data_IF_594860629709
#
_entry.id   IF_594860629709
#
_cell.length_a   1.000
_cell.length_b   1.000
_cell.length_c   1.000
_cell.angle_alpha   90.00
_cell.angle_beta   90.00
_cell.angle_gamma   90.00
#
_symmetry.space_group_name_H-M   'P 1'
#
loop_
_entity.id
_entity.type
_entity.pdbx_description
1 polymer ?
#
# COMPACT_ATOMS: atom_id res chain seq x y z
N UNK A 1 18.60 8.72 -3.39
CA UNK A 1 17.31 7.97 -2.42
C UNK A 1 15.85 7.51 -3.75
N UNK A 2 15.59 6.26 -3.76
CA UNK A 2 14.62 6.56 -4.74
C UNK A 2 13.22 5.62 -4.23
N UNK A 3 12.39 6.09 -4.08
CA UNK A 3 10.70 6.01 -3.83
C UNK A 3 10.00 5.26 -4.41
N UNK A 4 9.10 4.54 -4.06
CA UNK A 4 7.80 3.83 -4.72
C UNK A 4 6.50 4.21 -3.96
N UNK A 5 5.74 4.52 -4.55
CA UNK A 5 4.30 4.35 -4.07
C UNK A 5 3.48 3.04 -4.13
N UNK A 6 3.33 2.56 -3.47
CA UNK A 6 2.67 1.35 -3.15
C UNK A 6 1.36 1.31 -2.78
N UNK A 7 -0.09 1.11 -3.60
CA UNK A 7 -1.27 1.36 -3.41
C UNK A 7 -1.55 0.16 -3.67
N UNK A 8 -3.10 -0.14 -2.40
CA UNK A 8 -3.13 -1.27 -2.30
C UNK A 8 -4.86 -1.59 -2.14
N UNK A 9 -5.85 -2.07 -2.82
CA UNK A 9 -7.44 -2.03 -2.57
C UNK A 9 -7.19 -3.42 -1.82
N UNK A 10 -7.69 -3.51 -0.45
CA UNK A 10 -7.68 -4.12 0.58
C UNK A 10 -9.40 -4.71 0.73
N UNK A 11 -9.73 -5.73 1.17
CA UNK A 11 -11.06 -5.76 1.78
C UNK A 11 -11.29 -5.49 3.27
N UNK A 12 -11.76 -4.83 3.39
CA UNK A 12 -12.15 -4.22 4.89
C UNK A 12 -11.57 -4.74 6.16
N UNK A 13 -11.93 -5.97 5.90
CA UNK A 13 -12.14 -7.12 6.94
C UNK A 13 -10.32 -7.43 7.25
N UNK A 14 -9.69 -7.27 6.51
CA UNK A 14 -8.15 -7.52 6.36
C UNK A 14 -7.23 -6.37 6.67
N UNK A 15 -7.61 -5.06 6.77
CA UNK A 15 -7.19 -3.85 6.97
C UNK A 15 -5.92 -4.07 7.85
N UNK A 16 -6.20 -4.20 8.81
CA UNK A 16 -5.43 -3.90 9.69
C UNK A 16 -3.88 -4.85 10.19
N UNK A 17 -4.99 -6.30 9.40
CA UNK A 17 -3.46 -6.86 9.12
C UNK A 17 -2.56 -6.95 7.56
N UNK A 18 -3.10 -5.93 6.65
CA UNK A 18 -2.14 -5.81 6.15
C UNK A 18 -1.17 -4.63 6.50
N UNK A 19 -1.79 -3.17 7.14
CA UNK A 19 -1.18 -2.52 7.46
C UNK A 19 0.40 -2.81 8.99
N UNK A 20 -0.21 -4.07 9.01
CA UNK A 20 0.90 -4.61 10.51
C UNK A 20 1.88 -5.55 9.57
N UNK A 21 1.42 -5.84 8.64
CA UNK A 21 2.38 -6.88 7.36
C UNK A 21 3.24 -5.72 7.18
N UNK A 22 2.65 -4.79 6.37
CA UNK A 22 3.47 -3.86 5.75
C UNK A 22 4.44 -3.09 6.79
N UNK A 23 3.80 -3.11 7.76
CA UNK A 23 4.72 -2.31 8.59
C UNK A 23 5.87 -3.17 9.19
N UNK A 24 5.87 -4.25 8.67
CA UNK A 24 7.01 -5.36 10.09
C UNK A 24 7.38 -5.61 8.49
N UNK A 25 7.29 -5.51 7.65
CA UNK A 25 7.96 -5.68 6.10
C UNK A 25 8.81 -4.14 5.80
N UNK A 26 9.03 -3.03 6.56
CA UNK A 26 9.40 -1.81 6.36
C UNK A 26 8.79 -1.17 6.04
N UNK A 27 7.65 -0.60 6.21
CA UNK A 27 6.96 0.34 5.63
C UNK A 27 7.00 1.12 6.42
N UNK A 28 7.23 2.42 6.91
CA UNK A 28 7.62 3.36 7.86
C UNK A 28 6.54 4.33 8.47
N UNK A 29 4.97 4.11 7.17
CA UNK A 29 3.58 4.75 7.27
C UNK A 29 2.76 4.40 6.09
N UNK A 30 1.77 5.04 6.39
CA UNK A 30 0.43 4.68 5.04
C UNK A 30 -0.60 5.99 5.37
N UNK A 31 -0.98 5.98 4.29
CA UNK A 31 -2.74 6.65 4.51
C UNK A 31 -3.49 5.61 4.03
N UNK A 32 -4.74 5.46 4.99
CA UNK A 32 -5.91 4.97 4.46
C UNK A 32 -6.69 5.23 4.03
N UNK A 33 -7.09 5.45 2.86
CA UNK A 33 -8.58 5.70 2.62
C UNK A 33 -9.29 5.12 2.30
N UNK A 34 -10.87 5.22 2.54
CA UNK A 34 -12.19 4.12 1.71
C UNK A 34 -12.19 4.42 0.33
N UNK A 35 -12.69 3.17 0.27
CA UNK A 35 -12.78 3.27 -1.25
C UNK A 35 -13.66 3.23 -1.71
N UNK A 36 -14.92 3.90 -0.85
CA UNK A 36 -16.27 3.95 -1.32
C UNK A 36 -16.71 5.26 -1.64
N UNK A 37 -17.25 5.13 -3.11
CA UNK A 37 -17.51 6.12 -3.86
C UNK A 37 -18.86 6.04 -4.07
N UNK A 38 -19.37 7.11 -4.59
CA UNK A 38 -21.41 7.45 -4.53
C UNK A 38 -21.04 7.11 -6.28
N UNK A 39 -22.04 6.38 -6.80
CA UNK A 39 -22.42 5.77 -7.95
C UNK A 39 -21.33 4.76 -8.38
N UNK A 40 -20.39 4.30 -7.99
CA UNK A 40 -19.79 3.25 -7.93
C UNK A 40 -20.03 1.74 -7.26
N UNK A 41 -21.24 1.91 -6.57
CA UNK A 41 -21.78 0.99 -5.64
C UNK A 41 -22.65 -0.08 -6.71
N UNK A 42 -22.83 0.19 -7.67
CA UNK A 42 -23.54 -0.37 -9.21
C UNK A 42 -22.94 -1.62 -9.66
N UNK A 43 -21.47 -0.90 -9.45
CA UNK A 43 -20.72 -1.89 -10.71
C UNK A 43 -19.68 -2.39 -9.63
N UNK A 44 -19.34 -1.88 -8.79
CA UNK A 44 -18.15 -2.85 -8.04
C UNK A 44 -17.30 -2.62 -8.46
N UNK A 45 -15.99 -2.15 -9.32
CA UNK A 45 -15.34 -1.93 -10.34
C UNK A 45 -14.27 -1.34 -10.35
N UNK A 46 -12.99 -1.46 -10.41
CA UNK A 46 -11.98 -0.30 -10.13
C UNK A 46 -10.99 -0.44 -11.45
N UNK A 47 -10.85 0.36 -12.42
CA UNK A 47 -10.06 -0.27 -13.40
C UNK A 47 -10.36 -1.70 -14.06
N UNK A 48 -11.62 -2.00 -14.51
CA UNK A 48 -11.82 -3.07 -15.22
C UNK A 48 -12.03 -4.45 -14.45
N UNK A 49 -11.41 -3.95 -13.05
CA UNK A 49 -11.78 -5.42 -12.71
C UNK A 49 -12.87 -5.51 -11.18
N UNK A 50 -13.37 -6.64 -11.05
CA UNK A 50 -14.71 -6.57 -10.41
C UNK A 50 -14.15 -6.99 -8.70
N UNK A 51 -14.59 -5.62 -8.38
CA UNK A 51 -14.37 -6.13 -6.69
C UNK A 51 -15.89 -6.55 -5.71
N UNK A 52 -15.77 -7.18 -5.06
CA UNK A 52 -16.25 -8.23 -3.96
C UNK A 52 -16.26 -7.15 -2.68
N UNK A 53 -17.62 -7.08 -2.35
CA UNK A 53 -17.26 -6.52 -0.75
C UNK A 53 -16.51 -4.73 -0.07
N UNK A 54 -16.48 -4.29 0.25
CA UNK A 54 -16.27 -2.98 0.16
C UNK A 54 -14.33 -3.06 0.85
N UNK A 55 -13.97 -2.36 -0.13
CA UNK A 55 -12.38 -2.21 0.08
C UNK A 55 -12.07 -0.87 0.60
N UNK A 56 -10.46 -0.97 1.44
CA UNK A 56 -10.13 0.53 1.58
C UNK A 56 -8.60 0.39 0.60
N UNK A 57 -8.91 1.78 0.64
CA UNK A 57 -7.46 1.71 -0.26
C UNK A 57 -6.55 2.53 0.61
N UNK A 58 -5.33 1.30 0.65
CA UNK A 58 -3.84 1.99 1.40
C UNK A 58 -2.73 2.33 0.72
N UNK A 59 -2.47 3.54 0.80
CA UNK A 59 -0.96 4.34 0.08
C UNK A 59 0.33 4.22 0.95
N UNK A 60 1.68 3.65 0.14
CA UNK A 60 2.62 3.92 0.83
C UNK A 60 3.62 4.57 0.18
N UNK A 61 4.36 5.08 0.65
CA UNK A 61 5.40 6.10 0.12
C UNK A 61 6.78 4.99 0.64
N UNK A 62 7.09 4.32 -0.25
CA UNK A 62 8.27 3.70 0.02
C UNK A 62 10.00 3.34 -0.43
N UNK A 63 10.49 2.97 -0.21
CA UNK A 63 12.00 3.05 -0.50
C UNK A 63 11.55 2.33 -1.79
N UNK A 64 12.32 2.10 -2.59
CA UNK A 64 12.20 1.38 -3.53
C UNK A 64 13.21 -0.52 -3.35
N UNK A 65 14.14 -0.22 -2.89
CA UNK A 65 14.75 -1.65 -1.95
C UNK A 65 13.77 -2.36 -1.85
N UNK A 66 13.18 -1.97 -0.47
CA UNK A 66 12.02 -2.67 0.46
C UNK A 66 10.60 -2.54 -0.50
N UNK A 67 10.25 -2.02 -1.74
CA UNK A 67 8.89 -2.24 -2.09
C UNK A 67 8.61 -3.68 -2.34
N UNK A 68 9.59 -4.39 -3.02
CA UNK A 68 9.13 -5.86 -3.04
C UNK A 68 9.11 -6.75 -1.97
N UNK A 69 9.26 -6.45 -0.92
CA UNK A 69 9.15 -6.77 0.07
C UNK A 69 8.12 -6.58 0.80
N UNK A 70 7.25 -5.69 1.24
CA UNK A 70 5.81 -4.73 1.42
C UNK A 70 5.20 -5.26 0.43
N UNK A 71 5.07 -5.54 -1.02
CA UNK A 71 4.21 -5.87 -1.78
C UNK A 71 3.63 -7.53 -1.43
N UNK A 72 5.17 -8.39 -1.58
CA UNK A 72 4.62 -10.06 -0.57
C UNK A 72 3.90 -9.86 0.32
N UNK A 73 4.42 -8.40 1.43
CA UNK A 73 3.99 -9.03 2.57
C UNK A 73 2.28 -8.82 2.46
N UNK A 74 2.01 -7.52 1.61
CA UNK A 74 0.28 -7.12 1.56
C UNK A 74 -0.27 -8.47 1.03
N UNK A 75 0.59 -9.23 -0.28
CA UNK A 75 -0.11 -10.02 -0.98
C UNK A 75 -0.55 -11.38 -0.15
N UNK A 76 0.14 -11.50 0.99
CA UNK A 76 -0.51 -12.83 1.57
C UNK A 76 -1.40 -12.02 2.91
N UNK A 77 -0.92 -11.21 3.44
CA UNK A 77 -2.21 -10.52 5.04
C UNK A 77 -3.38 -10.08 4.21
N UNK A 78 -3.38 -9.91 2.67
CA UNK A 78 -4.46 -9.17 2.34
C UNK A 78 -5.22 -10.40 1.44
N UNK A 79 -4.70 -11.69 1.71
CA UNK A 79 -5.32 -12.72 1.23
C UNK A 79 -5.57 -12.13 -0.88
N UNK A 80 -4.75 -12.01 -1.60
CA UNK A 80 -5.19 -11.13 -3.04
C UNK A 80 -4.68 -12.00 -3.65
N UNK A 81 -4.62 -13.39 -3.29
CA UNK A 81 -4.43 -14.70 -4.04
C UNK A 81 -6.42 -14.99 -4.83
N UNK A 82 -7.22 -14.29 -3.48
CA UNK A 82 -8.69 -15.27 -3.84
C UNK A 82 -9.18 -13.80 -4.10
N UNK A 83 -10.13 -14.70 -5.23
CA UNK A 83 -11.02 -13.81 -6.26
C UNK A 83 -11.65 -12.44 -5.26
N UNK A 84 -11.87 -11.88 -5.92
CA UNK A 84 -12.71 -10.02 -5.59
C UNK A 84 -12.15 -10.00 -3.75
N UNK A 85 -10.90 -9.92 -3.47
CA UNK A 85 -10.63 -9.77 -2.50
C UNK A 85 -9.47 -8.23 -2.32
N UNK A 86 -9.01 -8.25 -3.57
CA UNK A 86 -7.87 -6.64 -4.45
C UNK A 86 -7.27 -7.19 -4.48
N UNK A 87 -6.20 -5.76 -4.97
CA UNK A 87 -5.69 -6.12 -5.52
C UNK A 87 -4.13 -5.06 -5.10
N UNK A 88 -2.97 -5.00 -5.58
CA UNK A 88 -1.72 -4.13 -5.04
C UNK A 88 -0.83 -3.70 -6.14
N UNK A 89 -0.23 -2.76 -6.44
CA UNK A 89 0.54 -2.38 -7.27
C UNK A 89 1.25 -1.24 -6.99
N UNK A 90 2.91 -0.82 -7.80
CA UNK A 90 3.67 0.00 -7.13
C UNK A 90 3.98 0.55 -8.10
N UNK A 91 4.20 2.24 -8.37
CA UNK A 91 4.52 2.72 -9.01
C UNK A 91 5.79 4.03 -8.88
N UNK A 92 6.58 4.01 -9.57
CA UNK A 92 8.11 4.80 -9.76
C UNK A 92 7.55 6.40 -9.37
N UNK A 93 8.16 6.88 -8.58
CA UNK A 93 8.04 8.18 -7.52
C UNK A 93 9.14 8.93 -8.83
N UNK A 94 8.54 9.51 -9.81
CA UNK A 94 9.42 10.65 -10.33
C UNK A 94 9.61 11.89 -10.49
N UNK A 95 9.08 12.41 -9.08
CA UNK A 95 9.51 13.72 -8.41
C UNK A 95 8.48 13.40 -7.14
N UNK A 96 9.40 13.96 -5.99
CA UNK A 96 8.59 14.52 -4.73
C UNK A 96 9.28 16.19 -4.62
N UNK A 97 8.27 16.56 -4.00
CA UNK A 97 8.79 18.20 -3.35
C UNK A 97 7.71 18.17 -1.70
N UNK A 98 8.80 18.46 -1.03
CA UNK A 98 8.55 18.59 0.54
C UNK A 98 9.17 17.44 1.52
N UNK A 99 9.56 16.52 0.81
CA UNK A 99 10.12 15.38 0.90
C UNK A 99 11.64 15.58 1.79
N UNK A 100 12.57 16.37 1.38
CA UNK A 100 13.86 16.33 1.62
C UNK A 100 13.93 16.91 3.22
N UNK A 101 12.33 17.52 3.57
CA UNK A 101 12.69 17.84 5.31
C UNK A 101 12.17 16.91 5.99
N UNK A 102 11.72 15.69 5.09
CA UNK A 102 11.62 14.46 6.23
C UNK A 102 12.80 13.26 6.00
N UNK A 103 13.29 13.34 4.94
CA UNK A 103 14.66 12.06 4.75
C UNK A 103 15.49 11.87 5.31
N UNK A 104 15.89 12.97 6.32
CA UNK A 104 16.51 12.58 8.07
C UNK A 104 16.24 11.29 8.46
N UNK A 105 14.79 12.12 8.62
CA UNK A 105 14.08 10.40 9.82
C UNK A 105 14.09 9.35 8.55
N UNK A 106 13.46 9.21 7.66
CA UNK A 106 13.42 8.04 6.69
C UNK A 106 14.58 7.58 6.51
N UNK A 107 15.51 8.04 6.76
CA UNK A 107 17.10 7.47 5.98
C UNK A 107 17.63 6.56 7.37
N UNK A 108 17.36 7.16 8.56
CA UNK A 108 17.60 6.38 10.07
C UNK A 108 16.83 5.29 10.25
N UNK A 109 15.33 6.08 9.76
CA UNK A 109 14.10 4.03 9.99
C UNK A 109 14.72 3.46 9.37
N UNK A 110 15.47 3.42 8.05
CA UNK A 110 15.75 2.75 6.98
C UNK A 110 17.29 1.77 7.40
N UNK A 111 18.12 2.51 7.85
CA UNK A 111 18.83 2.27 8.67
C UNK A 111 18.94 1.19 10.08
N UNK A 112 18.25 1.90 10.88
CA UNK A 112 17.75 1.35 11.72
C UNK A 112 17.29 -0.56 11.82
N UNK A 113 16.31 -0.22 10.31
CA UNK A 113 15.81 -1.39 10.41
C UNK A 113 16.16 -2.45 9.06
N UNK A 114 17.49 -2.37 8.23
CA UNK A 114 18.06 -2.43 7.33
C UNK A 114 19.15 -2.83 7.63
N UNK A 115 20.38 -2.13 8.34
CA UNK A 115 21.56 -2.31 7.96
C UNK A 115 22.00 -1.89 9.60
#
# INVERSE_FOLDING_TARGET
>A
MRFKVILALVNEKYQDNVVEAAKTAGATGGTILNARGEGIHTQKSFMGLTMEAQKDMLLFLVEDFIANNIMEAIYEAGHLSEHGNGIAFSLGVDRAIGLESQMPTMEKDAKDRYF
#
